data_IF_400121673910
#
_entry.id   IF_400121673910
#
_cell.length_a   1.000
_cell.length_b   1.000
_cell.length_c   1.000
_cell.angle_alpha   90.00
_cell.angle_beta   90.00
_cell.angle_gamma   90.00
#
_symmetry.space_group_name_H-M   'P 1'
#
loop_
_entity.id
_entity.type
_entity.pdbx_description
1 polymer ?
#
# COMPACT_ATOMS: atom_id res chain seq x y z
N UNK A 1 3.19 -0.52 -3.99
CA UNK A 1 4.45 0.05 -3.55
C UNK A 1 4.84 1.04 -2.57
N UNK A 2 5.39 0.74 -1.41
CA UNK A 2 5.81 2.44 -0.68
C UNK A 2 7.14 2.42 -0.51
N UNK A 3 8.03 3.45 -1.15
CA UNK A 3 9.52 3.30 -1.17
C UNK A 3 9.73 4.83 -0.96
N UNK A 4 10.34 5.15 0.05
CA UNK A 4 11.22 6.57 0.76
C UNK A 4 12.22 6.25 1.31
N UNK A 5 13.23 7.25 1.57
CA UNK A 5 14.42 7.28 2.27
C UNK A 5 14.57 7.32 4.15
N UNK A 6 13.04 7.34 4.74
CA UNK A 6 12.70 6.61 5.93
C UNK A 6 11.71 5.60 6.47
N UNK A 7 12.51 4.23 6.87
CA UNK A 7 12.11 3.44 7.11
C UNK A 7 10.99 3.44 8.06
N UNK A 8 11.22 3.88 8.84
CA UNK A 8 9.79 3.80 9.75
C UNK A 8 8.39 4.75 9.14
N UNK A 9 8.77 6.11 8.39
CA UNK A 9 7.71 6.06 7.84
C UNK A 9 7.19 5.87 6.85
N UNK A 10 7.67 4.42 5.94
CA UNK A 10 7.43 3.44 5.03
C UNK A 10 6.51 2.65 5.48
N UNK A 11 7.29 1.96 6.53
CA UNK A 11 6.44 0.88 7.30
C UNK A 11 5.12 1.83 7.96
N UNK A 12 5.11 2.66 8.25
CA UNK A 12 3.88 3.14 9.36
C UNK A 12 2.84 3.49 8.04
N UNK A 13 3.39 4.34 6.98
CA UNK A 13 2.70 4.53 5.78
C UNK A 13 2.10 3.03 5.29
N UNK A 14 2.66 1.89 5.53
CA UNK A 14 2.23 0.88 4.25
C UNK A 14 1.51 -0.22 5.43
N UNK A 15 1.69 -0.19 6.62
CA UNK A 15 0.28 -0.44 7.36
C UNK A 15 -0.79 0.20 7.61
N UNK A 16 -0.66 1.71 7.53
CA UNK A 16 -1.95 2.63 7.57
C UNK A 16 -2.61 2.18 6.21
N UNK A 17 -1.90 1.87 5.11
CA UNK A 17 -2.72 1.48 3.83
C UNK A 17 -3.33 -0.16 3.98
N UNK A 18 -2.90 -0.67 4.88
CA UNK A 18 -3.42 -2.40 5.05
C UNK A 18 -4.72 -1.81 6.06
N UNK A 19 -4.47 -1.26 7.56
CA UNK A 19 -5.33 -0.73 8.01
C UNK A 19 -6.92 -0.29 7.07
N UNK A 20 -6.43 0.83 6.36
CA UNK A 20 -7.42 1.47 5.90
C UNK A 20 -8.45 0.24 4.87
N UNK A 21 -7.31 -0.41 3.88
CA UNK A 21 -8.20 -1.83 3.19
C UNK A 21 -8.96 -2.66 4.20
N UNK A 22 -8.74 -2.78 5.25
CA UNK A 22 -9.47 -3.86 6.17
C UNK A 22 -10.60 -2.91 7.09
N UNK A 23 -10.82 -1.68 7.17
CA UNK A 23 -11.71 -1.08 6.90
C UNK A 23 -13.01 -1.06 6.28
N UNK A 24 -12.48 -1.07 4.97
CA UNK A 24 -13.24 -1.44 3.70
C UNK A 24 -14.31 -2.92 3.97
N UNK A 25 -13.89 -3.01 4.71
CA UNK A 25 -14.66 -4.51 5.16
C UNK A 25 -14.76 -5.39 4.12
N UNK A 26 -13.88 -5.52 3.27
CA UNK A 26 -14.13 -6.86 2.59
C UNK A 26 -14.02 -8.14 2.99
N UNK A 27 -14.25 -9.31 2.60
CA UNK A 27 -14.57 -10.72 2.51
C UNK A 27 -13.39 -11.42 2.38
N UNK A 28 -12.54 -12.76 2.50
CA UNK A 28 -11.37 -13.18 2.08
C UNK A 28 -11.97 -13.93 0.39
N UNK A 29 -13.41 -13.75 0.13
CA UNK A 29 -13.75 -14.44 -1.08
C UNK A 29 -13.83 -12.87 -1.99
N UNK A 30 -13.74 -12.02 -1.66
CA UNK A 30 -13.98 -10.90 -2.57
C UNK A 30 -12.41 -10.15 -2.97
N UNK A 31 -11.27 -10.50 -1.79
CA UNK A 31 -9.78 -9.66 -2.01
C UNK A 31 -9.32 -10.87 -1.14
N UNK A 32 -7.76 -11.06 -1.26
CA UNK A 32 -7.04 -11.55 -0.80
C UNK A 32 -5.96 -10.41 -0.91
N UNK A 33 -5.30 -10.47 0.20
CA UNK A 33 -4.35 -9.47 0.79
C UNK A 33 -3.15 -10.03 1.35
N UNK A 34 -1.68 -9.93 1.11
CA UNK A 34 -0.49 -9.94 1.34
C UNK A 34 0.62 -8.88 1.85
N UNK A 35 0.81 -9.15 2.94
CA UNK A 35 1.99 -8.39 3.43
C UNK A 35 1.16 -7.12 4.20
N UNK A 36 1.57 -6.04 4.29
CA UNK A 36 3.02 -5.47 3.52
C UNK A 36 4.27 -6.31 4.14
N UNK A 37 5.20 -6.19 3.04
CA UNK A 37 6.24 -7.34 3.36
C UNK A 37 7.63 -6.68 2.09
N UNK A 38 8.51 -6.67 2.87
CA UNK A 38 9.64 -6.32 2.14
C UNK A 38 9.90 -6.27 0.95
N UNK A 39 10.25 -5.55 -0.45
CA UNK A 39 10.54 -5.76 -2.00
C UNK A 39 11.72 -6.73 -1.75
N UNK A 40 11.80 -7.43 -2.56
CA UNK A 40 12.83 -8.35 -2.85
C UNK A 40 14.46 -7.64 -2.77
N UNK A 41 14.34 -6.33 -2.90
CA UNK A 41 15.20 -5.79 -2.88
C UNK A 41 14.92 -4.38 -2.16
N UNK A 42 14.78 -4.55 -0.47
CA UNK A 42 14.26 -4.25 -0.03
C UNK A 42 15.12 -2.16 0.62
N UNK A 43 16.39 -2.16 0.37
CA UNK A 43 16.98 -1.16 0.22
C UNK A 43 18.14 -0.87 -0.88
N UNK A 44 17.47 -0.03 -1.48
CA UNK A 44 18.81 0.64 -2.67
C UNK A 44 19.18 2.20 -2.23
N UNK A 45 20.31 2.43 -2.29
CA UNK A 45 20.60 3.99 -2.16
C UNK A 45 20.16 4.90 -1.29
N UNK A 46 19.60 4.03 -0.01
CA UNK A 46 18.92 4.58 1.25
C UNK A 46 17.57 4.49 0.60
N UNK A 47 16.79 4.00 -0.08
CA UNK A 47 15.62 4.35 -0.47
C UNK A 47 15.10 2.95 0.29
N UNK A 48 14.11 2.52 0.89
CA UNK A 48 13.41 1.34 1.89
C UNK A 48 12.12 1.15 0.70
N UNK A 49 11.90 0.03 0.71
CA UNK A 49 10.70 -0.85 -0.28
C UNK A 49 10.07 -1.42 0.49
N UNK A 50 8.71 -1.45 0.56
CA UNK A 50 7.87 -2.53 0.72
C UNK A 50 6.51 -2.41 -0.20
N UNK A 51 5.91 -3.80 -0.07
CA UNK A 51 5.07 -4.33 -0.89
C UNK A 51 3.76 -4.35 -0.27
N UNK A 52 2.51 -4.36 -0.94
CA UNK A 52 0.97 -4.58 0.01
C UNK A 52 0.49 -5.85 -1.60
N UNK A 53 -0.20 -6.87 -1.25
CA UNK A 53 -0.06 -7.23 -2.78
C UNK A 53 -1.59 -7.43 -2.34
N UNK A 54 -2.82 -6.70 -3.31
CA UNK A 54 -4.31 -6.92 -3.49
C UNK A 54 -4.37 -8.00 -4.41
N UNK A 55 -5.04 -8.87 -4.14
CA UNK A 55 -5.77 -9.65 -5.38
C UNK A 55 -7.71 -9.87 -5.15
N UNK A 56 -7.95 -9.71 -6.31
CA UNK A 56 -9.33 -9.37 -6.49
C UNK A 56 -9.75 -9.58 -8.08
N UNK A 57 -10.75 -10.68 -8.03
CA UNK A 57 -11.58 -10.60 -9.24
C UNK A 57 -12.24 -9.41 -9.90
N UNK A 58 -12.42 -8.83 -8.94
CA UNK A 58 -13.54 -7.74 -9.34
C UNK A 58 -12.61 -6.13 -9.26
N UNK A 59 -12.43 -5.66 -10.76
CA UNK A 59 -11.69 -4.48 -10.87
C UNK A 59 -12.24 -3.28 -10.17
N UNK A 60 -13.41 -3.11 -9.79
CA UNK A 60 -14.23 -2.01 -9.19
C UNK A 60 -13.74 -1.92 -7.96
N UNK A 61 -13.55 -3.70 -7.15
CA UNK A 61 -13.21 -3.34 -5.44
C UNK A 61 -11.57 -2.80 -5.98
N UNK A 62 -10.61 -3.16 -6.77
CA UNK A 62 -9.12 -2.94 -6.66
C UNK A 62 -9.45 -1.25 -6.77
N UNK A 63 -10.36 -0.80 -8.03
CA UNK A 63 -9.95 0.74 -8.01
C UNK A 63 -10.75 1.83 -7.22
N UNK A 64 -11.41 1.08 -6.21
CA UNK A 64 -11.86 1.78 -4.69
C UNK A 64 -10.94 1.58 -3.98
N UNK A 65 -10.02 0.42 -3.78
CA UNK A 65 -9.16 0.42 -2.71
C UNK A 65 -7.76 1.28 -3.58
N UNK A 66 -7.76 1.34 -4.44
CA UNK A 66 -6.84 2.56 -4.88
C UNK A 66 -6.93 3.77 -4.45
N UNK A 67 -8.26 4.05 -4.78
CA UNK A 67 -8.60 5.33 -4.51
C UNK A 67 -8.72 6.13 -2.93
N UNK A 68 -9.45 5.06 -2.43
CA UNK A 68 -8.80 5.47 -1.05
C UNK A 68 -7.47 5.16 0.34
N UNK A 69 -6.91 4.79 -0.84
CA UNK A 69 -5.62 4.87 -0.06
C UNK A 69 -4.45 6.18 -0.85
N UNK A 70 -4.99 6.35 -2.37
CA UNK A 70 -4.82 7.81 -2.46
C UNK A 70 -5.60 8.93 -1.56
N UNK A 71 -6.68 8.72 -1.30
CA UNK A 71 -7.14 9.72 -0.43
C UNK A 71 -6.02 9.96 0.99
N UNK A 72 -5.89 8.68 1.46
CA UNK A 72 -4.83 8.50 2.65
C UNK A 72 -3.87 9.57 2.43
N UNK A 73 -3.15 9.12 1.45
CA UNK A 73 -2.30 9.67 1.04
C UNK A 73 -1.77 10.86 1.09
N UNK A 74 -2.86 11.80 0.63
CA UNK A 74 -3.49 13.23 0.21
C UNK A 74 -3.12 13.92 1.50
N UNK A 75 -3.74 13.56 2.38
CA UNK A 75 -3.98 13.49 3.70
C UNK A 75 -3.32 13.79 4.57
N UNK A 76 -2.32 13.11 4.38
CA UNK A 76 -1.08 12.30 5.63
C UNK A 76 0.35 13.01 5.03
N UNK A 77 1.37 13.51 5.88
CA UNK A 77 2.52 14.01 5.31
C UNK A 77 3.62 13.36 4.92
N UNK A 78 3.18 11.97 6.13
CA UNK A 78 4.67 10.59 5.25
C UNK A 78 4.20 10.27 4.14
N UNK A 79 2.87 10.09 3.65
CA UNK A 79 2.73 9.61 2.13
C UNK A 79 3.35 10.58 1.66
N UNK A 80 3.59 11.74 2.06
CA UNK A 80 3.60 12.84 0.66
C UNK A 80 5.38 12.41 0.43
N UNK A 81 5.85 12.20 1.38
CA UNK A 81 7.14 12.05 1.22
C UNK A 81 7.65 10.38 0.58
N UNK A 82 6.86 9.60 0.12
CA UNK A 82 6.79 8.77 -0.23
C UNK A 82 6.58 8.69 -1.74
N UNK A 83 7.45 7.38 -2.57
CA UNK A 83 6.77 7.49 -4.03
C UNK A 83 5.80 5.96 -3.74
N UNK A 84 4.31 6.57 -4.46
CA UNK A 84 3.63 5.42 -4.00
C UNK A 84 3.64 4.83 -5.59
N UNK A 85 3.39 3.61 -5.66
CA UNK A 85 3.24 3.11 -7.32
C UNK A 85 2.40 1.80 -7.19
N UNK A 86 0.64 1.90 -7.99
CA UNK A 86 -0.08 1.06 -7.61
C UNK A 86 0.36 -0.21 -9.03
N UNK A 87 0.37 -1.08 -9.32
CA UNK A 87 0.73 -1.81 -10.09
C UNK A 87 -0.75 -3.21 -10.26
N UNK A 88 -1.38 -2.77 -11.25
CA UNK A 88 -3.05 -3.55 -11.10
C UNK A 88 -2.70 -4.69 -12.57
N UNK A 89 -2.83 -5.57 -12.38
CA UNK A 89 -2.69 -7.07 -13.31
C UNK A 89 -3.84 -7.94 -13.18
#
# INVERSE_FOLDING_TARGET
>A
LFAGNNEKTVERCSDLALSTVRKMGYEENEIQMIGPVRAPVYKVNDIYRKILYIKSKNCDILDKIRRNIELLAAGDEGFKSLALQFDIS
#
